data_IF_036440506384
#
_entry.id   IF_036440506384
#
_cell.length_a   1.000
_cell.length_b   1.000
_cell.length_c   1.000
_cell.angle_alpha   90.00
_cell.angle_beta   90.00
_cell.angle_gamma   90.00
#
_symmetry.space_group_name_H-M   'P 1'
#
loop_
_entity.id
_entity.type
_entity.pdbx_description
1 polymer ?
#
# COMPACT_ATOMS: atom_id res chain seq x y z
N UNK A 1 49.41 54.02 -75.72
CA UNK A 1 48.66 54.99 -75.78
C UNK A 1 47.35 53.83 -76.50
N UNK A 2 46.18 53.51 -75.51
CA UNK A 2 45.84 53.85 -73.82
C UNK A 2 45.11 53.05 -73.11
N UNK A 3 45.03 53.12 -71.93
CA UNK A 3 44.06 53.23 -70.68
C UNK A 3 43.33 51.68 -70.71
N UNK A 4 43.35 50.59 -69.71
CA UNK A 4 42.61 49.79 -68.75
C UNK A 4 41.20 50.07 -68.97
N UNK A 5 40.83 48.84 -68.42
CA UNK A 5 39.66 48.78 -67.56
C UNK A 5 39.70 47.34 -66.70
N UNK A 6 39.74 47.66 -65.58
CA UNK A 6 39.67 46.78 -64.83
C UNK A 6 38.67 45.58 -63.83
N UNK A 7 38.70 44.49 -63.38
CA UNK A 7 38.13 44.28 -62.11
C UNK A 7 37.79 42.30 -62.23
N UNK A 8 38.44 41.98 -61.42
CA UNK A 8 38.39 41.53 -59.99
C UNK A 8 39.18 40.48 -59.80
N UNK A 9 40.66 40.61 -59.11
CA UNK A 9 41.24 39.91 -57.61
C UNK A 9 40.07 39.55 -57.18
N UNK A 10 40.85 38.39 -56.36
CA UNK A 10 40.83 37.47 -54.95
C UNK A 10 41.11 36.31 -55.77
N UNK A 11 42.21 35.80 -55.63
CA UNK A 11 43.63 36.13 -54.42
C UNK A 11 42.90 34.71 -53.31
N UNK A 12 43.52 34.07 -53.88
CA UNK A 12 43.85 32.26 -53.12
C UNK A 12 44.77 32.65 -52.29
N UNK A 13 44.13 33.10 -51.22
CA UNK A 13 45.03 32.83 -49.47
C UNK A 13 44.20 32.68 -48.66
N UNK A 14 44.48 31.31 -47.59
CA UNK A 14 44.65 30.99 -46.27
C UNK A 14 43.42 30.78 -45.80
N UNK A 15 43.73 29.44 -45.60
CA UNK A 15 43.60 28.83 -44.10
C UNK A 15 43.85 27.36 -44.48
N UNK A 16 45.04 27.06 -43.75
CA UNK A 16 44.74 25.17 -43.47
C UNK A 16 44.34 25.26 -42.12
N UNK A 17 42.88 24.67 -42.69
CA UNK A 17 42.29 24.20 -40.90
C UNK A 17 41.64 22.82 -41.90
N UNK A 18 42.92 21.63 -42.11
CA UNK A 18 42.29 20.25 -41.88
C UNK A 18 40.81 20.31 -40.68
N UNK A 19 39.57 19.96 -41.38
CA UNK A 19 38.17 19.83 -40.84
C UNK A 19 38.67 18.43 -40.99
N UNK A 20 39.70 17.83 -39.96
CA UNK A 20 40.10 16.16 -39.78
C UNK A 20 39.26 15.38 -38.85
N UNK A 21 38.59 16.00 -37.95
CA UNK A 21 38.16 15.48 -37.33
C UNK A 21 36.14 16.14 -37.11
N UNK A 22 35.62 16.03 -38.11
CA UNK A 22 34.35 15.13 -38.55
C UNK A 22 34.14 14.27 -39.16
N UNK A 23 34.50 12.94 -38.46
CA UNK A 23 34.23 11.46 -38.99
C UNK A 23 31.97 11.50 -39.24
N UNK A 24 32.09 12.15 -40.55
CA UNK A 24 30.71 12.14 -40.73
C UNK A 24 29.87 11.10 -40.21
N UNK A 25 29.46 11.28 -39.59
CA UNK A 25 27.81 10.62 -39.16
C UNK A 25 27.17 10.50 -39.92
N UNK A 26 27.28 9.33 -40.37
CA UNK A 26 26.12 8.69 -41.57
C UNK A 26 25.60 9.70 -41.94
N UNK A 27 26.41 10.55 -42.97
CA UNK A 27 25.34 11.59 -43.82
C UNK A 27 24.75 10.38 -45.44
N UNK A 28 23.34 9.96 -45.09
CA UNK A 28 22.82 9.83 -46.17
C UNK A 28 22.62 10.78 -47.22
N UNK A 29 23.95 11.07 -47.83
CA UNK A 29 23.29 11.96 -48.86
C UNK A 29 22.73 11.45 -50.18
N UNK A 30 21.79 12.00 -50.86
CA UNK A 30 20.89 11.43 -51.94
C UNK A 30 22.10 11.16 -52.61
N UNK A 31 21.70 10.09 -53.96
CA UNK A 31 22.72 9.44 -55.09
C UNK A 31 22.45 10.98 -56.11
N UNK A 32 23.01 10.92 -57.05
CA UNK A 32 23.32 11.46 -58.67
C UNK A 32 22.16 11.96 -58.38
N UNK A 33 20.90 10.78 -58.92
CA UNK A 33 19.55 11.26 -59.02
C UNK A 33 18.51 11.87 -58.02
N UNK A 34 19.11 12.07 -56.86
CA UNK A 34 18.55 12.56 -55.61
C UNK A 34 17.81 11.14 -55.07
N UNK A 35 18.47 9.98 -55.47
CA UNK A 35 17.52 9.28 -54.26
C UNK A 35 18.54 8.70 -53.14
N UNK A 36 17.64 8.90 -52.27
CA UNK A 36 18.24 8.07 -50.79
C UNK A 36 18.71 6.92 -50.87
N UNK A 37 19.87 6.40 -51.08
CA UNK A 37 20.19 5.05 -51.14
C UNK A 37 20.32 4.95 -49.71
N UNK A 38 19.11 4.57 -48.44
CA UNK A 38 19.09 4.07 -47.24
C UNK A 38 20.02 2.67 -47.30
N UNK A 39 20.90 2.21 -47.30
CA UNK A 39 21.85 0.98 -47.04
C UNK A 39 20.47 0.38 -46.18
N UNK A 40 20.26 -0.86 -47.01
CA UNK A 40 19.19 -2.01 -46.17
C UNK A 40 19.22 -2.35 -44.93
N UNK A 41 20.24 -1.23 -43.72
CA UNK A 41 20.12 -1.01 -42.42
C UNK A 41 19.77 0.19 -42.30
N UNK A 42 17.87 0.48 -42.73
CA UNK A 42 17.07 0.88 -41.72
C UNK A 42 16.09 -0.19 -40.90
N UNK A 43 14.93 0.44 -40.10
CA UNK A 43 14.29 -0.34 -39.28
C UNK A 43 13.91 -2.14 -40.14
N UNK A 44 14.27 -2.16 -41.22
CA UNK A 44 13.37 -3.26 -42.24
C UNK A 44 14.49 -4.36 -42.61
N UNK A 45 14.83 -5.20 -41.51
CA UNK A 45 15.66 -6.75 -41.92
C UNK A 45 13.96 -7.50 -41.45
N UNK A 46 12.99 -6.81 -40.83
CA UNK A 46 11.98 -7.97 -39.60
C UNK A 46 13.03 -8.13 -38.60
N UNK A 47 12.13 -8.50 -37.59
CA UNK A 47 12.77 -8.93 -36.20
C UNK A 47 14.10 -9.96 -36.42
N UNK A 48 15.01 -9.85 -36.04
CA UNK A 48 16.17 -10.50 -36.06
C UNK A 48 15.79 -11.39 -34.69
N UNK A 49 15.99 -13.18 -34.81
CA UNK A 49 15.91 -13.66 -33.46
C UNK A 49 16.77 -14.06 -33.16
N UNK A 50 17.26 -13.60 -31.75
CA UNK A 50 18.29 -13.89 -30.46
C UNK A 50 18.50 -14.61 -29.81
N UNK A 51 19.07 -15.60 -29.22
CA UNK A 51 19.23 -16.42 -27.92
C UNK A 51 19.73 -15.91 -27.12
N UNK A 52 19.70 -14.49 -26.49
CA UNK A 52 19.65 -13.36 -25.30
C UNK A 52 18.92 -12.63 -25.85
N UNK A 53 18.50 -11.78 -24.59
CA UNK A 53 18.37 -10.64 -24.46
C UNK A 53 19.06 -9.08 -24.56
N UNK A 54 20.29 -9.98 -23.51
CA UNK A 54 21.50 -9.23 -23.55
C UNK A 54 21.81 -8.74 -24.77
N UNK A 55 22.47 -6.91 -24.79
CA UNK A 55 22.93 -6.08 -25.90
C UNK A 55 23.85 -5.16 -25.55
N UNK A 56 24.57 -4.80 -25.90
CA UNK A 56 25.52 -3.69 -25.89
C UNK A 56 25.35 -2.92 -27.27
N UNK A 57 24.86 -3.18 -28.10
CA UNK A 57 24.59 -2.74 -29.49
C UNK A 57 23.58 -2.14 -29.84
N UNK A 58 23.33 -0.53 -30.29
CA UNK A 58 21.55 -0.18 -30.61
C UNK A 58 21.16 -0.70 -31.14
N UNK A 59 20.06 -1.38 -31.23
CA UNK A 59 19.38 -2.33 -32.42
C UNK A 59 17.96 -2.70 -31.84
N UNK A 60 16.48 -3.57 -32.66
CA UNK A 60 15.59 -4.05 -32.80
C UNK A 60 16.05 -5.41 -32.79
N UNK A 61 15.50 -6.43 -31.89
CA UNK A 61 15.22 -8.16 -32.26
C UNK A 61 13.90 -8.43 -32.44
N UNK A 62 14.37 -9.97 -32.20
CA UNK A 62 12.88 -10.41 -31.14
C UNK A 62 13.91 -11.14 -30.32
N UNK A 63 13.32 -12.02 -28.65
CA UNK A 63 13.44 -12.94 -28.38
C UNK A 63 12.38 -13.91 -28.09
N UNK A 64 12.19 -15.03 -27.35
CA UNK A 64 11.31 -16.51 -27.68
C UNK A 64 11.68 -16.82 -25.99
N UNK A 65 10.77 -17.12 -25.75
CA UNK A 65 11.09 -18.80 -24.23
C UNK A 65 11.99 -18.93 -24.16
N UNK A 66 13.16 -19.42 -25.42
CA UNK A 66 14.29 -20.23 -25.17
C UNK A 66 15.14 -19.35 -24.61
N UNK A 67 15.19 -18.10 -24.94
CA UNK A 67 16.21 -16.93 -25.20
C UNK A 67 16.73 -16.62 -23.20
N UNK A 68 17.92 -16.20 -23.35
CA UNK A 68 18.43 -15.63 -22.30
C UNK A 68 17.82 -14.52 -21.76
N UNK A 69 17.99 -13.81 -20.34
CA UNK A 69 17.44 -12.31 -20.13
C UNK A 69 16.29 -11.97 -20.86
N UNK A 70 15.54 -12.97 -20.98
CA UNK A 70 14.20 -12.66 -21.83
C UNK A 70 13.19 -11.75 -20.80
N UNK A 71 12.28 -10.67 -21.30
CA UNK A 71 11.14 -10.45 -19.98
C UNK A 71 10.75 -11.71 -19.64
N UNK A 72 10.20 -11.03 -18.32
CA UNK A 72 9.60 -12.60 -17.65
C UNK A 72 8.04 -12.98 -18.29
N UNK A 73 7.20 -12.61 -19.16
CA UNK A 73 6.40 -12.70 -19.88
C UNK A 73 6.06 -13.57 -21.39
N UNK A 74 7.48 -13.49 -21.31
CA UNK A 74 8.04 -14.38 -22.66
C UNK A 74 7.78 -16.15 -22.00
N UNK A 75 7.01 -16.24 -22.32
CA UNK A 75 6.25 -17.56 -21.55
C UNK A 75 6.12 -18.71 -22.68
N UNK A 76 6.02 -20.10 -23.16
CA UNK A 76 5.44 -20.83 -23.81
C UNK A 76 5.95 -20.65 -25.39
N UNK A 77 4.76 -20.46 -26.09
CA UNK A 77 4.79 -20.08 -27.93
C UNK A 77 4.75 -18.76 -28.02
N UNK A 78 5.31 -18.00 -27.49
CA UNK A 78 5.48 -16.90 -27.17
C UNK A 78 6.81 -15.89 -27.49
N UNK A 79 6.84 -15.06 -28.33
CA UNK A 79 8.13 -13.97 -28.09
C UNK A 79 7.82 -12.18 -28.03
N UNK A 80 9.02 -11.51 -27.70
CA UNK A 80 8.50 -10.11 -27.24
C UNK A 80 9.66 -9.43 -28.79
N UNK A 81 9.41 -8.58 -29.07
CA UNK A 81 10.19 -7.16 -29.51
C UNK A 81 10.81 -6.50 -28.78
N UNK A 82 11.91 -6.54 -28.77
CA UNK A 82 13.29 -5.60 -28.00
C UNK A 82 14.09 -4.42 -28.94
N UNK A 83 13.95 -3.27 -28.02
CA UNK A 83 14.46 -2.30 -28.49
C UNK A 83 15.77 -1.99 -27.32
N UNK A 84 16.96 -2.15 -27.90
CA UNK A 84 18.29 -1.76 -27.31
C UNK A 84 18.91 -0.88 -26.96
N UNK A 85 18.75 0.24 -25.93
CA UNK A 85 19.25 1.58 -26.07
C UNK A 85 20.71 1.38 -25.53
N UNK A 86 21.58 1.27 -25.76
CA UNK A 86 22.98 1.66 -25.00
C UNK A 86 23.39 2.69 -24.69
N UNK A 87 23.61 3.31 -23.94
CA UNK A 87 23.82 4.50 -23.20
C UNK A 87 24.82 5.23 -22.48
N UNK A 88 25.89 4.20 -22.31
CA UNK A 88 27.93 4.87 -22.61
C UNK A 88 28.33 3.91 -23.00
N UNK A 89 29.69 4.10 -23.15
CA UNK A 89 30.47 3.19 -23.82
C UNK A 89 30.73 1.64 -22.64
N UNK A 90 30.58 2.16 -21.71
CA UNK A 90 30.34 1.16 -20.82
C UNK A 90 29.48 0.15 -21.03
N UNK A 91 29.61 -1.17 -20.31
CA UNK A 91 28.76 -2.42 -20.63
C UNK A 91 26.88 -2.05 -20.18
N UNK A 92 26.49 -0.73 -20.26
CA UNK A 92 25.12 -0.38 -19.52
C UNK A 92 24.34 0.02 -21.17
N UNK A 93 22.92 -0.43 -20.40
CA UNK A 93 21.89 -0.43 -21.97
C UNK A 93 20.80 -0.19 -21.30
N UNK A 94 19.41 0.60 -21.64
CA UNK A 94 18.38 0.59 -21.61
C UNK A 94 17.99 -0.37 -22.26
N UNK A 95 16.29 -1.16 -22.26
CA UNK A 95 15.49 -2.43 -22.78
C UNK A 95 13.93 -1.40 -22.87
N UNK A 96 13.14 -1.45 -23.72
CA UNK A 96 12.36 -1.76 -23.92
C UNK A 96 11.59 -2.68 -24.81
N UNK A 97 10.72 -3.55 -24.38
CA UNK A 97 10.27 -4.61 -24.80
C UNK A 97 8.72 -4.67 -24.62
N UNK A 98 8.14 -5.48 -25.69
CA UNK A 98 6.68 -5.80 -25.90
C UNK A 98 6.46 -7.14 -25.93
N UNK A 99 5.68 -7.88 -25.56
CA UNK A 99 5.40 -9.11 -25.21
C UNK A 99 4.35 -9.64 -25.84
N UNK A 100 4.64 -10.18 -27.57
CA UNK A 100 3.50 -10.44 -28.27
C UNK A 100 2.35 -11.06 -27.21
N UNK A 101 0.87 -11.24 -28.02
CA UNK A 101 -0.02 -12.37 -27.33
C UNK A 101 -0.56 -11.64 -26.02
N UNK A 102 0.08 -10.89 -25.72
CA UNK A 102 -0.60 -10.69 -24.36
C UNK A 102 -0.46 -9.34 -23.86
N UNK A 103 0.04 -8.27 -24.58
CA UNK A 103 0.00 -6.51 -24.16
C UNK A 103 0.79 -6.41 -23.22
N UNK A 104 1.48 -7.36 -22.48
CA UNK A 104 2.67 -6.79 -21.81
C UNK A 104 3.63 -6.00 -21.94
N UNK A 105 3.91 -5.24 -21.38
CA UNK A 105 5.47 -4.45 -21.67
C UNK A 105 6.24 -4.24 -20.68
N UNK A 106 7.42 -3.82 -21.24
CA UNK A 106 8.79 -4.17 -19.92
C UNK A 106 9.78 -2.97 -20.05
N UNK A 107 10.05 -2.38 -19.34
CA UNK A 107 11.38 -1.69 -19.16
C UNK A 107 12.40 -2.55 -18.46
N UNK A 108 13.49 -2.49 -19.15
CA UNK A 108 14.64 -3.11 -18.53
C UNK A 108 16.05 -2.52 -18.47
N UNK A 109 16.77 -2.62 -17.72
CA UNK A 109 18.17 -2.11 -17.28
C UNK A 109 19.29 -3.06 -17.35
N UNK A 110 20.15 -3.43 -17.71
CA UNK A 110 21.81 -3.79 -17.21
C UNK A 110 22.63 -2.66 -17.14
N UNK A 111 23.70 -2.64 -15.84
CA UNK A 111 24.52 -2.23 -15.49
C UNK A 111 26.31 -3.01 -15.86
N UNK A 112 26.09 -4.04 -16.09
CA UNK A 112 27.11 -4.89 -16.24
C UNK A 112 26.89 -6.29 -17.35
N UNK A 113 27.25 -6.55 -17.92
CA UNK A 113 26.95 -7.93 -18.70
C UNK A 113 26.80 -9.33 -17.85
N UNK A 114 27.70 -8.84 -17.10
CA UNK A 114 27.62 -10.75 -16.22
C UNK A 114 26.31 -10.45 -15.45
N UNK A 115 25.34 -9.21 -14.87
CA UNK A 115 24.36 -9.29 -14.10
C UNK A 115 22.97 -9.02 -14.97
N UNK A 116 23.11 -9.87 -16.16
CA UNK A 116 21.77 -9.83 -17.03
C UNK A 116 20.89 -8.59 -17.05
N UNK A 117 20.09 -8.47 -17.58
CA UNK A 117 19.00 -7.71 -17.86
C UNK A 117 17.78 -7.78 -16.23
N UNK A 118 17.75 -6.25 -15.88
CA UNK A 118 16.75 -6.27 -14.61
C UNK A 118 15.50 -5.57 -15.25
N UNK A 119 14.23 -6.10 -15.34
CA UNK A 119 13.07 -5.95 -16.26
C UNK A 119 12.21 -5.61 -14.69
N UNK A 120 11.49 -4.44 -15.47
CA UNK A 120 10.17 -4.29 -14.47
C UNK A 120 9.00 -3.82 -15.37
N UNK A 121 8.54 -4.60 -15.12
CA UNK A 121 6.54 -4.44 -15.64
C UNK A 121 6.31 -3.22 -15.90
N UNK A 122 5.70 -2.60 -17.34
CA UNK A 122 4.89 -1.37 -16.97
C UNK A 122 3.00 -1.94 -16.97
N UNK A 123 2.97 -1.16 -15.55
CA UNK A 123 1.18 -1.52 -15.89
C UNK A 123 0.34 -0.49 -16.54
N UNK A 124 -0.72 -1.14 -17.05
CA UNK A 124 -1.63 -1.06 -17.73
C UNK A 124 -2.82 -1.06 -17.33
N UNK A 125 -3.87 -0.73 -18.01
CA UNK A 125 -4.94 -1.63 -17.36
C UNK A 125 -5.90 -3.18 -17.57
N UNK A 126 -4.88 -3.65 -18.20
CA UNK A 126 -4.45 -4.88 -18.90
C UNK A 126 -3.74 -5.68 -17.69
N UNK A 127 -2.68 -5.05 -17.18
CA UNK A 127 -1.72 -5.50 -16.71
C UNK A 127 -1.68 -4.54 -15.13
N UNK A 128 -2.55 -4.72 -14.52
CA UNK A 128 -2.77 -3.93 -13.07
C UNK A 128 -1.62 -4.30 -12.31
N UNK A 129 -1.25 -3.64 -11.40
CA UNK A 129 -0.12 -4.02 -10.01
C UNK A 129 -1.13 -5.18 -9.18
N UNK A 130 -0.55 -6.04 -8.62
CA UNK A 130 -1.24 -6.86 -7.73
C UNK A 130 -2.15 -5.87 -6.03
N UNK A 131 -2.21 -6.71 -5.35
CA UNK A 131 -2.03 -6.16 -4.13
C UNK A 131 -0.73 -6.42 -3.57
N UNK A 132 -0.34 -7.21 -3.17
CA UNK A 132 0.75 -7.66 -2.90
C UNK A 132 1.66 -7.05 -3.40
N UNK A 133 1.70 -6.47 -4.77
CA UNK A 133 3.20 -5.16 -4.81
C UNK A 133 2.59 -4.07 -4.80
N UNK A 134 1.35 -3.64 -4.26
CA UNK A 134 1.08 -2.34 -3.85
C UNK A 134 1.02 -2.47 -2.12
N UNK A 135 1.46 -3.37 -1.37
CA UNK A 135 1.29 -3.79 0.07
C UNK A 135 -0.26 -2.94 0.30
N UNK A 136 -1.32 -3.31 -0.49
CA UNK A 136 -2.15 -2.48 -0.23
C UNK A 136 -3.33 -3.37 0.65
N UNK A 137 -4.22 -3.11 1.19
CA UNK A 137 -4.86 -4.10 1.54
C UNK A 137 -6.22 -4.16 0.55
N UNK A 138 -6.72 -5.23 0.46
CA UNK A 138 -7.96 -5.61 -0.50
C UNK A 138 -9.16 -5.04 -0.12
N UNK A 139 -10.11 -5.11 -1.30
CA UNK A 139 -11.54 -4.57 -1.27
C UNK A 139 -12.54 -5.72 -0.95
N UNK A 140 -12.59 -6.95 -1.09
CA UNK A 140 -13.22 -8.10 -0.83
C UNK A 140 -13.03 -9.15 -0.32
N UNK A 141 -13.18 -9.95 0.60
CA UNK A 141 -12.97 -11.57 1.54
C UNK A 141 -12.43 -10.90 3.14
N UNK A 142 -11.95 -11.44 3.59
CA UNK A 142 -11.10 -11.74 5.06
C UNK A 142 -9.96 -10.90 4.57
N UNK A 143 -10.07 -9.69 5.54
CA UNK A 143 -8.50 -8.58 5.43
C UNK A 143 -7.97 -9.11 6.79
N UNK A 144 -6.27 -9.69 6.97
CA UNK A 144 -5.69 -9.14 7.71
C UNK A 144 -5.17 -7.84 7.96
N UNK A 145 -5.01 -7.34 8.76
CA UNK A 145 -3.96 -6.37 9.01
C UNK A 145 -3.48 -6.41 10.11
N UNK A 146 -2.15 -6.51 10.30
CA UNK A 146 -0.75 -6.84 11.03
C UNK A 146 -0.34 -5.59 11.61
N UNK A 147 -0.90 -4.30 11.61
CA UNK A 147 -0.82 -2.98 11.91
C UNK A 147 -1.60 -2.16 12.76
N UNK A 148 -1.93 -1.26 12.79
CA UNK A 148 -2.64 -0.21 13.35
C UNK A 148 -3.67 0.23 12.50
N UNK A 149 -5.07 0.25 12.78
CA UNK A 149 -6.26 1.04 11.96
C UNK A 149 -6.54 2.02 13.00
N UNK A 150 -6.57 3.04 12.42
CA UNK A 150 -7.39 4.45 12.19
C UNK A 150 -8.28 4.97 11.74
N UNK A 151 -9.28 5.27 12.25
CA UNK A 151 -10.52 5.68 11.72
C UNK A 151 -10.68 7.12 12.65
N UNK A 152 -10.93 7.97 11.49
CA UNK A 152 -11.15 9.17 11.44
C UNK A 152 -12.86 9.55 11.91
N UNK A 153 -13.45 8.64 11.29
CA UNK A 153 -14.89 8.96 11.43
C UNK A 153 -15.82 7.65 12.67
N UNK A 154 -16.17 6.70 11.80
CA UNK A 154 -16.85 5.67 12.68
C UNK A 154 -16.36 4.21 11.63
N UNK A 155 -16.41 2.95 13.20
CA UNK A 155 -16.51 1.67 12.21
C UNK A 155 -17.70 1.69 12.57
N UNK A 156 -18.30 1.08 10.90
CA UNK A 156 -19.63 0.26 11.17
C UNK A 156 -19.20 -1.32 10.72
N UNK A 157 -20.07 -1.85 12.09
CA UNK A 157 -20.08 -3.35 11.57
C UNK A 157 -21.39 -3.99 11.66
N UNK A 158 -21.30 -4.78 10.26
CA UNK A 158 -22.96 -5.24 9.79
C UNK A 158 -22.62 -6.51 9.92
N UNK A 159 -23.16 -7.63 10.53
CA UNK A 159 -23.64 -8.70 10.38
C UNK A 159 -24.58 -8.98 8.80
N UNK A 160 -24.28 -9.83 8.17
CA UNK A 160 -24.23 -10.36 6.41
C UNK A 160 -25.35 -11.53 6.76
N UNK A 161 -25.50 -12.23 7.88
CA UNK A 161 -26.16 -13.20 8.12
C UNK A 161 -26.75 -13.52 9.71
N UNK A 162 -27.87 -13.49 9.53
CA UNK A 162 -27.98 -13.66 10.90
C UNK A 162 -28.19 -15.09 11.19
N UNK A 163 -27.43 -14.98 12.67
CA UNK A 163 -27.73 -16.53 13.03
C UNK A 163 -27.82 -16.50 14.41
N UNK A 164 -28.12 -17.40 14.97
CA UNK A 164 -28.44 -17.79 16.44
C UNK A 164 -27.44 -17.47 17.34
N UNK A 165 -26.01 -17.39 17.01
CA UNK A 165 -25.12 -17.88 17.66
C UNK A 165 -24.62 -16.02 17.91
N UNK A 166 -23.87 -16.47 19.24
CA UNK A 166 -23.30 -15.04 19.83
C UNK A 166 -22.24 -14.45 19.06
N UNK A 167 -21.78 -13.58 18.08
CA UNK A 167 -21.10 -12.83 17.25
C UNK A 167 -20.30 -11.98 18.05
N UNK A 168 -18.79 -12.42 18.18
CA UNK A 168 -17.96 -11.76 18.73
C UNK A 168 -17.60 -10.47 17.99
N UNK A 169 -17.43 -9.54 18.57
CA UNK A 169 -16.79 -8.30 17.69
C UNK A 169 -15.73 -7.41 17.89
N UNK A 170 -15.05 -8.19 19.49
CA UNK A 170 -13.99 -7.30 19.51
C UNK A 170 -13.17 -8.40 20.44
N UNK A 171 -11.96 -9.56 19.78
CA UNK A 171 -11.31 -10.51 20.31
C UNK A 171 -10.25 -9.35 20.81
N UNK A 172 -10.28 -8.90 22.27
CA UNK A 172 -8.36 -8.97 22.79
C UNK A 172 -8.00 -9.75 22.65
N UNK A 173 -6.46 -10.08 21.81
CA UNK A 173 -5.96 -11.70 22.04
C UNK A 173 -5.80 -12.41 23.75
N UNK A 174 -5.31 -13.62 23.17
CA UNK A 174 -4.97 -14.04 24.73
C UNK A 174 -3.40 -13.48 24.77
N UNK A 175 -2.83 -12.24 25.58
CA UNK A 175 -1.30 -12.40 25.62
C UNK A 175 -1.07 -11.48 26.56
N UNK A 176 0.31 -11.51 27.13
CA UNK A 176 1.13 -10.67 27.85
C UNK A 176 1.37 -9.98 28.85
N UNK A 177 -0.25 -10.02 28.83
CA UNK A 177 -0.61 -9.35 30.62
C UNK A 177 -0.57 -7.89 30.31
N UNK A 178 -1.38 -7.33 29.54
CA UNK A 178 -2.07 -5.99 29.62
C UNK A 178 -3.56 -6.42 29.03
N UNK A 179 -4.21 -5.76 29.62
CA UNK A 179 -6.14 -6.02 28.97
C UNK A 179 -6.26 -4.74 28.55
N UNK A 180 -6.64 -4.24 27.27
CA UNK A 180 -7.31 -2.87 26.81
C UNK A 180 -9.06 -3.80 26.33
N UNK A 181 -9.86 -1.78 27.11
CA UNK A 181 -10.99 -1.43 27.57
C UNK A 181 -11.88 -2.25 26.45
N UNK A 182 -12.90 -2.53 26.97
CA UNK A 182 -14.58 -2.32 26.03
C UNK A 182 -15.25 -1.35 26.44
N UNK A 183 -15.44 -0.79 25.51
CA UNK A 183 -16.79 0.72 25.94
C UNK A 183 -17.88 0.65 24.87
N UNK A 184 -19.13 -0.19 25.40
CA UNK A 184 -20.24 -0.37 24.70
C UNK A 184 -21.34 0.75 24.92
N UNK A 185 -21.73 1.21 23.45
CA UNK A 185 -23.00 2.35 24.05
C UNK A 185 -24.22 2.16 23.01
N UNK A 186 -25.35 1.81 24.08
CA UNK A 186 -26.39 1.28 23.50
C UNK A 186 -28.16 2.05 23.78
N UNK A 187 -28.41 2.88 22.65
CA UNK A 187 -29.04 3.63 22.23
C UNK A 187 -30.60 3.00 21.56
N UNK A 188 -31.85 2.62 22.07
CA UNK A 188 -32.74 2.47 21.71
C UNK A 188 -34.12 3.74 22.16
N UNK A 189 -35.07 3.97 20.96
CA UNK A 189 -35.89 5.29 21.57
C UNK A 189 -36.44 5.02 22.56
N UNK A 190 -36.93 4.16 23.48
CA UNK A 190 -37.36 4.07 24.54
C UNK A 190 -35.84 4.13 26.43
N UNK A 191 -34.51 4.01 25.61
CA UNK A 191 -33.91 3.97 26.61
C UNK A 191 -32.32 4.75 26.21
N UNK A 192 -31.95 5.10 26.57
CA UNK A 192 -30.91 6.31 26.27
C UNK A 192 -29.65 5.82 26.51
N UNK A 193 -28.40 5.94 25.82
CA UNK A 193 -27.02 5.09 26.07
C UNK A 193 -26.85 4.55 27.16
N UNK A 194 -26.70 2.78 27.23
CA UNK A 194 -26.38 2.73 28.10
C UNK A 194 -24.82 1.91 27.64
N UNK A 195 -24.00 2.65 28.85
CA UNK A 195 -22.53 2.38 28.88
C UNK A 195 -22.29 0.93 29.60
N UNK A 196 -21.33 -0.18 28.89
CA UNK A 196 -21.25 -1.42 30.06
C UNK A 196 -19.41 -1.34 29.85
N UNK A 197 -18.83 -1.79 30.95
CA UNK A 197 -17.46 -2.25 31.16
C UNK A 197 -17.81 -2.91 31.77
N UNK A 198 -17.13 -4.57 31.20
CA UNK A 198 -16.99 -5.92 31.63
C UNK A 198 -15.77 -6.34 32.00
N UNK A 199 -15.58 -7.62 33.12
CA UNK A 199 -14.82 -8.54 33.15
C UNK A 199 -14.70 -9.58 33.37
N UNK A 200 -13.33 -10.54 32.69
CA UNK A 200 -13.89 -11.97 33.30
C UNK A 200 -13.86 -12.24 34.20
N UNK A 201 -14.70 -13.19 34.66
CA UNK A 201 -14.52 -14.06 35.82
C UNK A 201 -13.33 -15.47 35.95
N UNK A 202 -12.90 -15.67 37.28
CA UNK A 202 -12.18 -16.71 37.08
C UNK A 202 -12.81 -18.36 36.30
N UNK A 203 -13.85 -17.95 36.10
CA UNK A 203 -14.47 -19.35 35.68
C UNK A 203 -14.71 -19.14 34.09
N UNK A 204 -14.14 -17.55 33.63
CA UNK A 204 -14.27 -17.38 32.32
C UNK A 204 -15.38 -16.80 31.43
N UNK A 205 -16.50 -16.76 32.46
CA UNK A 205 -17.63 -15.82 31.93
C UNK A 205 -17.65 -13.92 32.04
N UNK A 206 -18.10 -13.09 31.41
CA UNK A 206 -17.90 -11.64 31.11
C UNK A 206 -19.01 -11.53 32.23
N UNK A 207 -18.68 -10.50 33.23
CA UNK A 207 -19.96 -9.89 34.49
C UNK A 207 -19.43 -8.35 33.92
N UNK A 208 -20.82 -7.88 33.66
CA UNK A 208 -20.45 -6.07 34.07
C UNK A 208 -20.23 -5.77 35.11
N UNK A 209 -18.83 -5.23 34.78
CA UNK A 209 -17.81 -4.80 35.76
C UNK A 209 -19.04 -3.36 36.26
N UNK A 210 -19.39 -2.30 35.30
CA UNK A 210 -20.67 -1.39 35.03
C UNK A 210 -21.09 -0.96 34.35
N UNK A 211 -22.58 -0.47 34.63
CA UNK A 211 -23.64 -0.44 33.78
C UNK A 211 -24.18 0.93 33.96
N UNK A 212 -24.03 2.02 32.64
CA UNK A 212 -24.28 3.06 33.01
C UNK A 212 -25.79 3.39 32.37
N UNK A 213 -27.34 3.04 33.16
CA UNK A 213 -28.82 3.13 32.19
C UNK A 213 -28.91 4.36 31.84
N UNK A 214 -29.27 4.93 31.03
CA UNK A 214 -29.69 5.91 30.09
C UNK A 214 -31.13 7.06 30.88
N UNK A 215 -31.42 5.88 31.89
CA UNK A 215 -32.78 6.02 33.30
C UNK A 215 -32.24 6.92 34.29
N UNK A 216 -31.11 7.98 34.31
CA UNK A 216 -30.57 8.87 35.35
C UNK A 216 -30.29 8.04 36.74
N UNK A 217 -30.24 6.45 36.49
CA UNK A 217 -29.47 5.70 37.28
C UNK A 217 -28.40 5.18 37.37
N UNK A 218 -27.05 5.71 37.69
CA UNK A 218 -25.80 4.92 37.67
C UNK A 218 -25.93 3.57 38.52
N UNK A 219 -25.88 2.48 37.94
CA UNK A 219 -26.59 1.07 38.81
C UNK A 219 -24.73 0.55 38.81
N UNK A 220 -23.94 0.52 39.82
CA UNK A 220 -23.02 -0.22 39.48
C UNK A 220 -23.62 -1.76 40.26
N UNK A 221 -23.91 -2.39 39.55
CA UNK A 221 -24.04 -3.78 39.78
C UNK A 221 -23.26 -4.79 39.76
N UNK A 222 -22.68 -5.48 41.25
CA UNK A 222 -21.53 -6.63 41.19
C UNK A 222 -21.87 -7.56 41.94
N UNK A 223 -22.59 -8.49 41.27
CA UNK A 223 -23.10 -10.06 41.79
C UNK A 223 -21.80 -10.27 42.03
N UNK A 224 -21.72 -10.48 43.71
CA UNK A 224 -20.35 -11.29 44.13
C UNK A 224 -18.82 -10.61 44.25
N UNK A 225 -18.99 -9.10 43.73
CA UNK A 225 -17.88 -8.65 44.02
C UNK A 225 -17.87 -7.11 44.71
N UNK A 226 -16.72 -6.85 45.35
CA UNK A 226 -16.73 -6.08 46.39
C UNK A 226 -16.50 -4.52 45.69
N UNK A 227 -18.22 -3.20 45.73
CA UNK A 227 -18.09 -2.24 45.77
C UNK A 227 -17.07 -0.98 46.55
N UNK A 228 -16.06 -0.58 46.34
CA UNK A 228 -15.01 -0.43 46.95
C UNK A 228 -14.95 1.79 46.74
N UNK A 229 -15.88 2.00 47.92
CA UNK A 229 -16.27 3.89 47.70
C UNK A 229 -14.76 4.12 48.38
N UNK A 230 -13.41 4.76 48.39
CA UNK A 230 -12.69 5.70 49.08
C UNK A 230 -11.32 4.55 49.20
N UNK A 231 -10.61 4.94 50.11
CA UNK A 231 -9.66 4.04 50.70
C UNK A 231 -9.83 3.16 51.68
N UNK A 232 -11.24 3.14 52.21
CA UNK A 232 -11.56 2.35 53.28
C UNK A 232 -11.89 1.05 52.53
N UNK A 233 -11.57 0.04 53.13
CA UNK A 233 -11.94 -1.77 52.56
C UNK A 233 -13.28 -1.82 53.31
N UNK A 234 -14.22 -0.57 52.94
CA UNK A 234 -15.90 -0.99 53.74
C UNK A 234 -16.12 -1.73 52.80
N UNK A 235 -16.34 -2.54 53.08
CA UNK A 235 -17.23 -3.77 52.08
C UNK A 235 -19.28 -4.00 52.20
N UNK A 236 -19.60 -3.23 51.41
CA UNK A 236 -21.08 -3.08 51.56
C UNK A 236 -22.22 -4.04 51.67
N UNK A 237 -21.63 -4.95 50.87
CA UNK A 237 -21.94 -6.70 50.97
C UNK A 237 -22.35 -6.83 52.59
N UNK A 238 -21.83 -6.38 53.99
CA UNK A 238 -21.74 -7.03 54.70
C UNK A 238 -22.40 -5.85 55.86
N UNK A 239 -22.85 -4.69 55.58
CA UNK A 239 -23.97 -4.15 55.85
C UNK A 239 -25.43 -4.50 56.30
N UNK A 240 -25.16 -4.30 57.70
CA UNK A 240 -26.55 -5.21 58.31
C UNK A 240 -28.23 -4.51 57.93
N UNK A 241 -29.43 -5.16 58.26
CA UNK A 241 -30.63 -4.75 57.41
C UNK A 241 -30.66 -3.76 58.65
N UNK A 242 -30.05 -3.24 59.63
CA UNK A 242 -30.00 -1.90 60.19
C UNK A 242 -29.37 -0.84 59.86
N UNK A 243 -28.24 -1.09 59.53
CA UNK A 243 -26.90 -0.69 58.58
C UNK A 243 -27.74 0.33 57.24
N UNK A 244 -28.11 -0.61 56.73
CA UNK A 244 -29.28 -0.23 55.13
C UNK A 244 -30.25 0.94 55.99
N UNK A 245 -30.99 0.63 57.00
CA UNK A 245 -31.94 1.43 57.44
C UNK A 245 -30.93 2.68 57.81
N UNK A 246 -30.10 2.98 58.26
CA UNK A 246 -29.11 3.67 58.74
C UNK A 246 -28.54 4.67 57.62
N UNK A 247 -27.69 4.17 56.17
CA UNK A 247 -27.39 4.59 55.20
C UNK A 247 -28.54 5.52 54.30
N UNK A 248 -30.34 4.69 54.40
CA UNK A 248 -31.12 5.53 53.69
C UNK A 248 -31.53 6.66 54.49
N UNK A 249 -30.99 6.82 55.97
CA UNK A 249 -31.89 8.19 56.23
C UNK A 249 -31.50 9.45 55.66
N UNK A 250 -32.28 10.15 55.06
CA UNK A 250 -32.42 11.25 54.26
C UNK A 250 -31.55 12.67 55.39
N UNK A 251 -31.61 12.61 56.80
CA UNK A 251 -31.31 13.84 57.43
C UNK A 251 -31.10 13.03 58.61
N UNK A 252 -30.39 14.31 59.67
CA UNK A 252 -30.11 13.90 61.37
C UNK A 252 -30.80 13.44 61.75
N UNK A 253 -32.59 13.96 61.71
CA UNK A 253 -33.23 13.44 62.44
C UNK A 253 -34.15 12.16 62.43
N UNK A 254 -34.08 11.70 61.04
CA UNK A 254 -34.22 10.32 60.51
C UNK A 254 -33.39 9.22 61.14
N UNK A 255 -31.92 9.81 61.36
CA UNK A 255 -31.28 8.73 62.04
C UNK A 255 -31.12 8.99 63.54
N UNK A 256 -31.34 9.72 64.45
CA UNK A 256 -31.40 9.74 65.12
C UNK A 256 -32.67 9.35 66.19
N UNK A 257 -33.92 8.71 65.26
CA UNK A 257 -35.22 8.20 65.70
C UNK A 257 -34.68 7.11 65.09
N UNK A 258 -34.18 6.65 64.24
CA UNK A 258 -33.84 5.10 63.91
C UNK A 258 -32.76 4.93 65.47
N UNK A 259 -32.20 5.13 65.71
CA UNK A 259 -30.92 5.12 66.65
C UNK A 259 -31.45 5.09 67.98
N UNK A 260 -32.94 5.53 68.22
CA UNK A 260 -33.24 5.66 69.77
C UNK A 260 -33.26 7.08 70.61
N UNK A 261 -32.68 7.91 70.00
CA UNK A 261 -31.66 9.22 70.40
C UNK A 261 -32.97 10.20 70.56
N UNK A 262 -33.97 10.07 71.53
CA UNK A 262 -34.48 11.04 71.47
C UNK A 262 -34.17 11.99 72.50
N UNK A 263 -34.05 13.47 72.12
CA UNK A 263 -32.93 15.02 71.93
C UNK A 263 -34.04 15.96 71.56
#
# INVERSE_FOLDING_TARGET
>A
MAIKQSTSILGDAGSGGSSSDVKSVNHIQPGPDGDITVPLFGLGQGPIAKTDAYSNIAQFYRVNNTSANKPPAVTGNVSAGIACLPMDAAPSAGYVAVVGGSLAAYVGYSGVEAGGITWARIYTDKFKPTLAELKALGNTGDQVLDGKLQLNHQLVLKSIVQTDANVLVFKFGEDDGVIDVAIKATATPDNHGQLALGVRDDTGNVINALTIDGNNKAIIVQPGYKFHVGDSSVDLSTVTPFGLQLMACQDVAAARALLGITG
#
